data_IF_079571856495
#
_entry.id   IF_079571856495
#
_cell.length_a   1.000
_cell.length_b   1.000
_cell.length_c   1.000
_cell.angle_alpha   90.00
_cell.angle_beta   90.00
_cell.angle_gamma   90.00
#
_symmetry.space_group_name_H-M   'P 1'
#
loop_
_entity.id
_entity.type
_entity.pdbx_description
1 polymer ?
#
# COMPACT_ATOMS: atom_id res chain seq x y z
N UNK A 1 -6.59 -4.46 26.56
CA UNK A 1 -6.19 -5.90 27.48
C UNK A 1 -4.86 -6.31 26.65
N UNK A 2 -4.03 -5.33 25.55
CA UNK A 2 -3.33 -5.79 24.77
C UNK A 2 -1.93 -5.40 24.23
N UNK A 3 -1.59 -4.03 25.16
CA UNK A 3 -0.60 -3.21 25.21
C UNK A 3 0.45 -3.35 24.68
N UNK A 4 0.81 -4.92 25.19
CA UNK A 4 2.58 -4.95 24.56
C UNK A 4 2.79 -5.70 23.64
N UNK A 5 1.49 -5.83 22.94
CA UNK A 5 1.68 -6.43 21.14
C UNK A 5 1.82 -5.49 20.80
N UNK A 6 1.59 -3.75 21.47
CA UNK A 6 1.08 -2.45 20.40
C UNK A 6 2.84 -1.82 20.58
N UNK A 7 3.63 -2.40 19.98
CA UNK A 7 4.75 -1.84 19.92
C UNK A 7 5.12 -1.24 17.99
N UNK A 8 5.60 -0.37 18.19
CA UNK A 8 6.07 0.52 17.21
C UNK A 8 6.20 -0.31 15.73
N UNK A 9 7.36 -1.16 15.97
CA UNK A 9 7.88 -2.13 14.85
C UNK A 9 6.20 -3.24 14.31
N UNK A 10 5.43 -3.96 15.56
CA UNK A 10 4.86 -4.44 15.01
C UNK A 10 3.29 -4.08 14.27
N UNK A 11 3.38 -2.41 14.67
CA UNK A 11 2.58 -2.14 14.08
C UNK A 11 2.39 -1.69 12.89
N UNK A 12 4.06 -0.97 12.26
CA UNK A 12 4.30 -0.95 10.99
C UNK A 12 4.82 -2.25 10.47
N UNK A 13 5.25 -3.32 10.95
CA UNK A 13 4.42 -4.58 10.10
C UNK A 13 3.47 -4.74 9.22
N UNK A 14 2.39 -5.04 9.99
CA UNK A 14 0.80 -5.35 10.47
C UNK A 14 0.41 -4.21 9.17
N UNK A 15 0.94 -3.11 9.85
CA UNK A 15 0.59 -2.14 8.19
C UNK A 15 1.25 -2.37 6.61
N UNK A 16 2.81 -2.83 6.80
CA UNK A 16 3.36 -3.59 5.64
C UNK A 16 2.43 -4.53 5.10
N UNK A 17 1.89 -5.77 6.27
CA UNK A 17 1.23 -6.93 5.43
C UNK A 17 -0.07 -6.30 4.59
N UNK A 18 -0.33 -5.75 5.52
CA UNK A 18 -2.67 -4.89 4.67
C UNK A 18 -2.29 -4.35 3.89
N UNK A 19 -0.75 -3.20 3.63
CA UNK A 19 -0.72 -2.83 2.56
C UNK A 19 0.31 -3.88 1.16
N UNK A 20 0.43 -4.87 1.37
CA UNK A 20 0.89 -6.10 0.32
C UNK A 20 0.05 -6.62 0.06
N UNK A 21 -0.99 -6.74 1.09
CA UNK A 21 -2.04 -7.53 0.43
C UNK A 21 -3.36 -6.71 -0.35
N UNK A 22 -3.21 -5.29 0.16
CA UNK A 22 -3.99 -4.30 -0.87
C UNK A 22 -3.52 -4.35 -2.31
N UNK A 23 -2.09 -4.32 -2.38
CA UNK A 23 -1.28 -4.20 -3.43
C UNK A 23 -1.40 -5.37 -4.23
N UNK A 24 -1.61 -6.99 -3.87
CA UNK A 24 -1.94 -7.98 -4.46
C UNK A 24 -3.49 -7.72 -4.75
N UNK A 25 -4.52 -7.32 -4.25
CA UNK A 25 -5.43 -7.45 -4.77
C UNK A 25 -5.72 -6.18 -6.27
N UNK A 26 -4.77 -5.05 -6.15
CA UNK A 26 -5.00 -4.44 -7.06
C UNK A 26 -4.72 -4.51 -8.21
N UNK A 27 -3.14 -5.51 -8.00
CA UNK A 27 -2.38 -6.08 -9.52
C UNK A 27 -3.44 -7.15 -10.18
N UNK A 28 -3.86 -7.92 -9.46
CA UNK A 28 -4.94 -9.11 -9.61
C UNK A 28 -6.12 -8.06 -10.60
N UNK A 29 -6.21 -7.01 -10.06
CA UNK A 29 -7.62 -6.40 -10.84
C UNK A 29 -7.25 -5.92 -12.48
N UNK A 30 -5.88 -5.14 -12.01
CA UNK A 30 -5.08 -5.13 -13.40
C UNK A 30 -4.84 -6.39 -14.39
N UNK A 31 -4.32 -7.50 -13.52
CA UNK A 31 -4.06 -8.81 -14.86
C UNK A 31 -5.33 -9.17 -15.25
N UNK A 32 -6.23 -9.65 -14.33
CA UNK A 32 -7.84 -9.53 -14.98
C UNK A 32 -8.72 -8.80 -16.02
N UNK A 33 -8.02 -7.36 -15.89
CA UNK A 33 -8.59 -6.66 -17.06
C UNK A 33 -7.61 -5.99 -17.94
N UNK A 34 -6.71 -7.08 -18.59
CA UNK A 34 -5.60 -6.64 -19.37
C UNK A 34 -6.31 -6.93 -20.55
N UNK A 35 -7.30 -7.26 -21.10
CA UNK A 35 -7.80 -7.31 -22.38
C UNK A 35 -9.29 -6.73 -22.41
N UNK A 36 -9.07 -5.21 -21.16
CA UNK A 36 -10.35 -4.62 -21.60
C UNK A 36 -10.03 -3.03 -21.76
N UNK A 37 -11.02 -2.84 -22.90
CA UNK A 37 -10.57 -1.26 -23.64
C UNK A 37 -10.30 -0.40 -22.71
N UNK A 38 -10.06 0.52 -22.57
CA UNK A 38 -10.23 1.74 -22.22
C UNK A 38 -9.43 1.42 -20.37
N UNK A 39 -9.20 0.05 -20.15
CA UNK A 39 -9.14 -0.23 -18.74
C UNK A 39 -7.43 0.97 -17.89
N UNK A 40 -7.38 1.46 -17.48
CA UNK A 40 -6.07 2.04 -16.38
C UNK A 40 -5.47 1.52 -15.42
N UNK A 41 -4.54 0.94 -15.44
CA UNK A 41 -3.99 0.31 -14.41
C UNK A 41 -3.64 0.88 -13.03
N UNK A 42 -4.00 0.93 -12.15
CA UNK A 42 -3.79 1.05 -10.53
C UNK A 42 -2.57 0.32 -9.70
N UNK A 43 -1.94 1.04 -9.00
CA UNK A 43 -1.04 0.20 -7.76
C UNK A 43 -1.03 1.40 -6.99
N UNK A 44 -0.50 0.37 -6.26
CA UNK A 44 -0.29 1.09 -4.36
C UNK A 44 1.24 2.10 -4.07
N UNK A 45 0.78 3.15 -3.79
CA UNK A 45 1.80 3.97 -3.19
C UNK A 45 1.92 3.66 -1.55
N UNK A 46 3.28 2.83 -1.68
CA UNK A 46 3.79 2.02 -0.55
C UNK A 46 4.20 3.49 0.22
N UNK A 47 4.64 4.41 0.00
CA UNK A 47 6.11 5.15 0.78
C UNK A 47 4.56 6.22 1.71
N UNK A 48 3.39 5.96 0.57
CA UNK A 48 2.31 7.24 1.14
C UNK A 48 2.09 6.47 2.61
N UNK A 49 1.61 4.82 2.41
CA UNK A 49 0.83 3.99 3.46
C UNK A 49 1.90 3.91 4.95
N UNK A 50 3.64 4.00 4.41
CA UNK A 50 4.41 3.51 5.50
C UNK A 50 4.44 4.70 6.14
N UNK A 51 4.55 6.24 5.47
CA UNK A 51 4.29 7.31 6.03
C UNK A 51 3.45 7.75 6.76
N UNK A 52 2.10 7.24 6.71
CA UNK A 52 1.06 7.09 7.64
C UNK A 52 0.99 5.83 8.96
N UNK A 53 1.75 5.10 8.70
CA UNK A 53 1.83 3.85 9.42
C UNK A 53 2.85 4.36 10.50
N UNK A 54 4.17 5.17 10.13
CA UNK A 54 5.11 5.70 11.26
C UNK A 54 4.64 7.09 11.76
N UNK A 55 3.41 7.20 11.94
CA UNK A 55 2.63 8.30 12.22
C UNK A 55 3.33 10.09 11.77
N UNK A 56 3.94 9.64 10.44
CA UNK A 56 4.41 10.85 9.36
C UNK A 56 3.21 10.89 8.44
N UNK A 57 2.09 11.24 9.57
CA UNK A 57 1.20 12.43 8.61
C UNK A 57 2.15 13.60 8.03
N UNK A 58 3.02 13.24 7.01
CA UNK A 58 3.22 14.58 6.55
C UNK A 58 2.52 15.45 6.12
N UNK A 59 2.36 16.32 7.25
CA UNK A 59 1.15 16.99 7.83
C UNK A 59 0.67 17.57 6.24
N UNK A 60 -0.81 17.38 5.72
CA UNK A 60 -1.55 18.04 4.76
C UNK A 60 -1.63 19.55 5.35
N UNK A 61 -0.29 20.00 4.73
CA UNK A 61 -0.87 21.61 4.81
C UNK A 61 -2.25 22.06 4.39
N UNK A 62 -2.63 22.27 5.00
CA UNK A 62 -4.38 22.59 5.29
C UNK A 62 -3.76 23.71 3.81
N UNK A 63 -4.79 23.84 2.85
CA UNK A 63 -4.97 24.42 1.79
C UNK A 63 -5.82 26.28 2.49
N UNK A 64 -4.19 26.85 2.11
CA UNK A 64 -4.57 28.56 2.85
C UNK A 64 -6.18 28.82 1.80
N UNK A 65 -7.26 28.83 2.41
CA UNK A 65 -8.18 28.95 1.58
C UNK A 65 -8.59 30.74 1.90
N UNK A 66 -8.31 31.67 0.85
CA UNK A 66 -8.56 32.59 1.24
C UNK A 66 -10.05 33.72 1.14
N UNK A 67 -11.17 32.64 0.83
CA UNK A 67 -12.76 32.76 1.11
C UNK A 67 -13.22 32.05 0.87
N UNK A 68 -14.37 31.56 1.96
CA UNK A 68 -15.23 30.41 2.55
C UNK A 68 -15.81 30.35 1.41
N UNK A 69 -15.55 30.39 0.53
CA UNK A 69 -16.56 29.86 -1.06
C UNK A 69 -15.28 29.24 -2.02
N UNK A 70 -14.34 29.31 -1.32
CA UNK A 70 -13.25 28.52 -1.94
C UNK A 70 -13.23 26.67 -1.95
N UNK A 71 -12.77 25.85 -2.68
CA UNK A 71 -12.80 24.13 -2.45
C UNK A 71 -11.71 24.17 -1.24
N UNK A 72 -12.13 23.54 -0.44
CA UNK A 72 -11.19 23.16 0.74
C UNK A 72 -10.66 21.76 0.06
N UNK A 73 -9.91 21.15 0.42
CA UNK A 73 -9.17 19.76 0.38
C UNK A 73 -10.03 18.88 0.68
N UNK A 74 -11.42 18.47 -0.24
CA UNK A 74 -12.06 17.11 0.23
C UNK A 74 -10.67 16.03 0.60
N UNK A 75 -10.43 15.64 1.37
CA UNK A 75 -9.89 14.82 1.88
C UNK A 75 -9.86 13.60 1.00
N UNK A 76 -8.57 13.44 -0.25
CA UNK A 76 -8.58 12.42 -1.06
C UNK A 76 -7.93 11.06 -0.09
N UNK A 77 -9.26 10.44 0.36
CA UNK A 77 -8.91 9.09 0.71
C UNK A 77 -8.60 8.05 -0.44
N UNK A 78 -7.50 8.68 -0.86
CA UNK A 78 -6.96 7.03 -1.30
C UNK A 78 -6.40 6.55 -0.33
N UNK A 79 -6.59 5.15 -0.33
CA UNK A 79 -6.42 3.95 0.38
C UNK A 79 -5.07 3.54 -0.12
N UNK A 80 -3.93 4.39 -0.48
CA UNK A 80 -2.33 4.34 -1.16
C UNK A 80 -3.04 3.88 -2.73
N UNK A 81 -4.08 3.55 -3.31
CA UNK A 81 -4.13 3.20 -4.68
C UNK A 81 -4.05 4.52 -5.32
N UNK A 82 -3.07 4.52 -6.40
CA UNK A 82 -2.85 5.25 -7.70
C UNK A 82 -3.10 5.17 -8.85
N UNK A 83 -3.94 5.31 -9.57
CA UNK A 83 -4.40 5.27 -11.15
C UNK A 83 -2.91 5.89 -12.17
N UNK A 84 -2.47 4.93 -12.78
CA UNK A 84 -1.77 6.07 -14.07
C UNK A 84 -2.94 6.29 -14.88
N UNK A 85 -2.46 7.77 -15.52
CA UNK A 85 -3.21 8.08 -16.21
C UNK A 85 -3.06 8.85 -17.62
N UNK A 86 -1.43 8.73 -17.45
CA UNK A 86 -0.59 9.59 -18.48
C UNK A 86 0.05 8.14 -19.26
N UNK A 87 -0.18 7.23 -19.07
CA UNK A 87 0.80 6.36 -20.11
C UNK A 87 -0.97 5.99 -21.54
N UNK A 88 -0.64 5.67 -22.62
CA UNK A 88 -1.08 4.65 -23.28
C UNK A 88 -0.31 4.10 -24.05
N UNK A 89 -0.62 2.85 -23.59
CA UNK A 89 0.41 1.77 -24.24
C UNK A 89 0.03 1.00 -25.68
N UNK A 90 -1.16 0.84 -25.35
CA UNK A 90 -2.22 0.17 -26.67
C UNK A 90 -3.24 1.77 -27.59
N UNK A 91 -3.80 0.79 -28.99
CA UNK A 91 -4.58 2.14 -29.81
C UNK A 91 -6.05 1.88 -29.35
N UNK A 92 -5.87 0.81 -28.33
CA UNK A 92 -7.61 0.65 -27.73
C UNK A 92 -7.31 1.27 -25.97
N UNK A 93 -6.65 2.14 -25.90
CA UNK A 93 -6.75 3.11 -24.56
C UNK A 93 -6.11 2.55 -23.44
N UNK A 94 -5.78 1.27 -23.70
CA UNK A 94 -5.29 0.38 -22.28
C UNK A 94 -3.84 0.56 -22.24
N UNK A 95 -3.61 0.48 -20.79
CA UNK A 95 -2.16 0.54 -20.24
C UNK A 95 -1.47 -0.26 -19.23
N UNK A 96 -2.39 -1.16 -18.84
CA UNK A 96 -1.87 -2.95 -18.43
C UNK A 96 -0.85 -3.58 -19.31
N UNK A 97 -0.17 -3.87 -19.04
CA UNK A 97 1.33 -4.39 -19.42
C UNK A 97 1.46 -6.18 -18.59
N UNK A 98 0.72 -7.07 -19.37
CA UNK A 98 0.62 -8.41 -18.52
C UNK A 98 1.89 -8.71 -17.56
N UNK A 99 3.07 -8.76 -18.96
CA UNK A 99 4.20 -9.08 -18.52
C UNK A 99 5.22 -8.07 -17.11
N UNK A 100 5.09 -7.08 -17.52
CA UNK A 100 5.15 -5.89 -15.91
C UNK A 100 4.50 -6.17 -15.12
N UNK A 101 2.73 -6.16 -15.41
CA UNK A 101 1.77 -7.04 -13.77
C UNK A 101 2.44 -8.49 -13.21
N UNK A 102 3.37 -9.21 -13.87
CA UNK A 102 3.40 -10.38 -13.28
C UNK A 102 4.65 -10.23 -12.65
N UNK A 103 5.79 -9.19 -13.24
CA UNK A 103 6.80 -9.24 -12.44
C UNK A 103 6.23 -8.57 -11.44
N UNK A 104 5.41 -7.47 -11.05
CA UNK A 104 4.50 -6.56 -10.09
C UNK A 104 3.97 -7.57 -8.80
N UNK A 105 3.41 -8.78 -9.47
CA UNK A 105 3.00 -9.71 -8.02
C UNK A 105 4.44 -10.31 -8.23
N UNK A 106 5.51 -10.59 -8.55
CA UNK A 106 6.01 -11.45 -7.94
C UNK A 106 7.15 -10.73 -6.73
N UNK A 107 7.48 -9.60 -7.42
CA UNK A 107 7.66 -8.74 -6.27
C UNK A 107 7.00 -8.33 -5.54
N UNK A 108 5.51 -8.14 -4.94
CA UNK A 108 5.07 -8.36 -4.17
C UNK A 108 4.73 -9.30 -3.00
N UNK A 109 4.69 -10.63 -3.70
CA UNK A 109 5.03 -11.75 -3.57
C UNK A 109 6.47 -12.21 -2.71
N UNK A 110 7.20 -11.75 -3.05
CA UNK A 110 8.35 -11.67 -2.60
C UNK A 110 8.50 -10.83 -1.01
N UNK A 111 8.16 -9.77 -1.18
CA UNK A 111 8.02 -8.61 -0.33
C UNK A 111 6.67 -9.31 0.81
N UNK A 112 5.55 -9.87 0.48
CA UNK A 112 4.79 -10.24 1.44
C UNK A 112 5.64 -11.10 2.37
N UNK A 113 6.18 -12.48 1.92
CA UNK A 113 6.97 -13.35 2.28
C UNK A 113 7.79 -12.68 3.31
N UNK A 114 8.53 -11.78 3.03
CA UNK A 114 9.44 -11.13 3.86
C UNK A 114 9.30 -10.69 5.06
N UNK A 115 7.75 -9.85 5.05
CA UNK A 115 7.09 -9.29 6.23
C UNK A 115 7.16 -10.10 7.37
N UNK A 116 6.06 -11.47 6.86
CA UNK A 116 5.12 -12.77 7.48
C UNK A 116 6.55 -12.98 8.14
N UNK A 117 8.05 -13.22 7.61
CA UNK A 117 9.37 -13.46 7.96
C UNK A 117 9.44 -12.94 9.48
N UNK A 118 9.60 -11.45 9.04
CA UNK A 118 9.93 -10.33 10.22
C UNK A 118 9.04 -10.19 11.18
N UNK A 119 7.96 -10.72 11.31
CA UNK A 119 6.63 -10.65 12.29
C UNK A 119 7.36 -12.20 12.84
N UNK A 120 7.25 -12.90 11.97
CA UNK A 120 7.65 -14.55 12.70
C UNK A 120 8.60 -14.51 13.60
N UNK A 121 9.87 -13.65 12.99
CA UNK A 121 11.04 -13.01 13.96
C UNK A 121 11.02 -12.44 15.47
N UNK A 122 9.86 -11.66 15.03
CA UNK A 122 9.83 -10.28 16.19
C UNK A 122 8.98 -11.06 17.32
N UNK A 123 8.15 -12.04 16.71
CA UNK A 123 7.16 -12.96 17.76
C UNK A 123 8.24 -14.24 18.51
N UNK A 124 8.92 -14.77 18.08
CA UNK A 124 10.13 -15.66 18.29
C UNK A 124 10.94 -15.05 19.43
N UNK A 125 11.01 -13.84 19.01
CA UNK A 125 12.35 -12.60 20.02
C UNK A 125 11.64 -12.71 21.54
N UNK A 126 9.83 -12.05 21.50
CA UNK A 126 9.08 -12.20 22.04
C UNK A 126 8.96 -13.08 23.23
N UNK A 127 8.91 -14.23 22.74
CA UNK A 127 9.02 -15.44 22.99
C UNK A 127 9.60 -16.03 24.12
N UNK A 128 11.14 -15.71 23.52
CA UNK A 128 11.87 -15.87 24.29
C UNK A 128 12.77 -15.18 25.47
N UNK A 129 11.92 -14.02 25.44
CA UNK A 129 11.98 -13.04 26.37
C UNK A 129 11.41 -13.25 27.36
N UNK A 130 10.12 -13.78 27.38
CA UNK A 130 9.06 -14.16 28.00
C UNK A 130 9.23 -15.71 28.51
N UNK A 131 9.87 -16.67 28.14
CA UNK A 131 9.99 -17.78 28.30
C UNK A 131 11.60 -17.76 29.53
N UNK A 132 12.47 -17.19 29.12
CA UNK A 132 13.94 -17.17 29.75
C UNK A 132 13.08 -16.51 31.28
N UNK A 133 13.22 -17.12 32.22
CA UNK A 133 13.48 -17.24 33.41
C UNK A 133 14.04 -18.26 34.64
#
# INVERSE_FOLDING_TARGET
MSDWLNTPVINILEKSLDASSLRYKVLANNVANVDTPDFKRSDVDFDLLLGEAMGQTGGELPLKVTSERHLQKTGFNSNGVVQDQGTTYRNDGNNVDIDKEMVNVAENGIYYNSVTRAISAQLSHLRTVITQK
#
